data_IF_469228840692
#
_entry.id   IF_469228840692
#
_cell.length_a   1.000
_cell.length_b   1.000
_cell.length_c   1.000
_cell.angle_alpha   90.00
_cell.angle_beta   90.00
_cell.angle_gamma   90.00
#
_symmetry.space_group_name_H-M   'P 1'
#
loop_
_entity.id
_entity.type
_entity.pdbx_description
1 polymer ?
#
# COMPACT_ATOMS: atom_id res chain seq x y z
N UNK A 1 -18.17 14.85 12.86
CA UNK A 1 -18.77 13.54 13.61
C UNK A 1 -17.34 12.72 13.88
N UNK A 2 -17.78 12.25 15.40
CA UNK A 2 -16.95 11.79 15.71
C UNK A 2 -16.26 10.07 15.31
N UNK A 3 -16.24 9.13 14.45
CA UNK A 3 -16.04 8.43 14.07
C UNK A 3 -15.41 7.19 15.16
N UNK A 4 -16.17 6.21 15.72
CA UNK A 4 -15.65 4.98 16.60
C UNK A 4 -14.46 4.63 15.52
N UNK A 5 -12.68 4.95 15.97
CA UNK A 5 -12.03 4.31 14.98
C UNK A 5 -11.63 2.70 15.32
N UNK A 6 -12.48 2.50 16.60
CA UNK A 6 -12.21 1.01 16.85
C UNK A 6 -13.24 0.56 15.85
N UNK A 7 -14.49 0.97 15.68
CA UNK A 7 -15.25 0.42 14.46
C UNK A 7 -14.62 0.10 12.86
N UNK A 8 -13.90 1.32 12.61
CA UNK A 8 -13.14 2.10 11.57
C UNK A 8 -11.88 0.91 10.78
N UNK A 9 -11.58 0.49 12.27
CA UNK A 9 -10.22 -0.23 12.27
C UNK A 9 -10.55 -1.84 12.23
N UNK A 10 -11.26 -2.26 12.83
CA UNK A 10 -12.54 -3.55 12.80
C UNK A 10 -13.10 -3.60 11.29
N UNK A 11 -13.29 -2.59 10.23
CA UNK A 11 -14.05 -3.05 8.97
C UNK A 11 -12.72 -3.02 8.34
N UNK A 12 -11.10 -1.89 8.32
CA UNK A 12 -10.12 -2.15 7.74
C UNK A 12 -9.78 -3.35 7.85
N UNK A 13 -9.83 -4.23 8.95
CA UNK A 13 -8.81 -5.75 9.23
C UNK A 13 -10.17 -6.56 8.47
N UNK A 14 -11.38 -6.29 8.04
CA UNK A 14 -12.03 -7.09 7.19
C UNK A 14 -11.82 -6.85 5.99
N UNK A 15 -11.52 -5.71 5.46
CA UNK A 15 -11.83 -5.31 3.71
C UNK A 15 -10.67 -5.16 3.30
N UNK A 16 -9.17 -4.93 4.50
CA UNK A 16 -7.76 -4.53 3.85
C UNK A 16 -7.15 -5.65 4.11
N UNK A 17 -7.49 -6.69 5.13
CA UNK A 17 -6.61 -8.02 5.42
C UNK A 17 -7.10 -8.61 5.41
N UNK A 18 -8.44 -8.95 5.39
CA UNK A 18 -8.96 -10.52 5.85
C UNK A 18 -9.38 -10.72 4.45
N UNK A 19 -10.09 -10.17 3.71
CA UNK A 19 -11.36 -9.90 2.47
C UNK A 19 -10.60 -9.02 1.36
N UNK A 20 -9.26 -8.97 1.59
CA UNK A 20 -8.90 -8.23 -0.01
C UNK A 20 -8.75 -8.85 -0.78
N UNK A 21 -8.43 -8.42 -2.03
CA UNK A 21 -8.56 -9.33 -3.46
C UNK A 21 -7.71 -8.11 -4.34
N UNK A 22 -6.36 -9.09 -4.17
CA UNK A 22 -5.17 -8.41 -5.40
C UNK A 22 -5.34 -9.37 -6.35
N UNK A 23 -5.45 -8.65 -7.81
CA UNK A 23 -5.50 -8.98 -9.15
C UNK A 23 -4.19 -10.28 -9.29
N UNK A 24 -3.49 -9.63 -9.21
CA UNK A 24 -1.76 -9.87 -9.48
C UNK A 24 -1.17 -11.15 -8.73
N UNK A 25 -1.85 -11.36 -7.31
CA UNK A 25 -1.58 -12.14 -6.01
C UNK A 25 -2.74 -13.26 -6.49
N UNK A 26 -1.95 -14.61 -5.95
CA UNK A 26 -2.79 -15.71 -5.52
C UNK A 26 -3.10 -15.55 -3.88
N UNK A 27 -4.66 -15.38 -3.39
CA UNK A 27 -4.75 -15.22 -2.01
C UNK A 27 -5.14 -16.54 -1.94
N UNK A 28 -4.52 -16.95 -0.73
CA UNK A 28 -4.73 -18.06 0.34
C UNK A 28 -5.42 -17.58 1.72
N UNK A 29 -6.10 -18.50 2.15
CA UNK A 29 -6.86 -18.43 3.22
C UNK A 29 -6.78 -19.78 4.42
N UNK A 30 -6.39 -19.66 5.02
CA UNK A 30 -5.82 -20.85 6.31
C UNK A 30 -6.21 -20.15 7.59
N UNK A 31 -6.98 -21.23 8.46
CA UNK A 31 -8.04 -21.03 9.84
C UNK A 31 -7.64 -19.70 10.58
N UNK A 32 -6.10 -19.11 10.59
CA UNK A 32 -5.64 -17.90 11.28
C UNK A 32 -4.94 -17.19 10.37
N UNK A 33 -4.83 -17.12 9.37
CA UNK A 33 -4.13 -16.24 8.28
C UNK A 33 -4.44 -15.94 6.99
N UNK A 34 -3.94 -14.94 6.41
CA UNK A 34 -4.43 -14.70 5.09
C UNK A 34 -2.93 -14.24 4.43
N UNK A 35 -2.53 -15.34 3.48
CA UNK A 35 -1.49 -15.08 2.56
C UNK A 35 -1.92 -14.74 0.84
N UNK A 36 -1.02 -13.85 0.32
CA UNK A 36 -0.31 -14.01 -0.97
C UNK A 36 0.02 -14.02 -1.44
N UNK A 37 0.56 -15.11 -2.54
CA UNK A 37 1.75 -15.85 -3.20
C UNK A 37 1.86 -14.83 -4.44
N UNK A 38 3.02 -14.09 -4.77
CA UNK A 38 3.51 -14.07 -6.09
C UNK A 38 3.29 -15.26 -7.02
N UNK A 39 2.46 -14.36 -7.97
CA UNK A 39 2.39 -15.31 -9.53
C UNK A 39 4.02 -15.47 -10.35
N UNK A 40 4.88 -14.53 -9.99
CA UNK A 40 5.77 -14.18 -11.31
C UNK A 40 6.78 -14.41 -10.70
N UNK A 41 6.92 -14.57 -9.34
CA UNK A 41 8.65 -14.48 -8.70
C UNK A 41 8.68 -13.89 -7.95
N UNK A 42 7.95 -12.86 -7.43
CA UNK A 42 8.21 -11.33 -6.75
C UNK A 42 7.98 -12.10 -5.04
N UNK A 43 7.79 -11.36 -3.76
CA UNK A 43 7.74 -11.39 -2.60
C UNK A 43 6.35 -11.75 -2.46
N UNK A 44 6.22 -12.75 -1.57
CA UNK A 44 4.66 -12.95 -1.16
C UNK A 44 4.45 -12.00 0.40
N UNK A 45 3.26 -11.98 0.42
CA UNK A 45 2.90 -11.35 1.95
C UNK A 45 1.77 -12.19 2.73
N UNK A 46 1.65 -12.23 4.38
CA UNK A 46 1.06 -12.34 5.24
C UNK A 46 0.25 -11.41 5.92
N UNK A 47 -0.59 -10.85 5.45
CA UNK A 47 -1.36 -9.48 5.20
C UNK A 47 -2.07 -9.35 6.45
N UNK A 48 -2.70 -10.57 7.21
CA UNK A 48 -3.63 -11.00 8.14
C UNK A 48 -3.11 -12.24 9.10
N UNK A 49 -2.99 -11.60 10.26
CA UNK A 49 -2.63 -13.13 11.38
C UNK A 49 -3.42 -12.99 12.64
N UNK A 50 -4.36 -13.94 12.86
CA UNK A 50 -4.74 -14.56 14.45
C UNK A 50 -4.22 -15.34 15.31
N UNK A 51 -3.33 -15.55 15.47
CA UNK A 51 -2.51 -16.47 16.56
C UNK A 51 -2.88 -16.72 17.70
N UNK A 52 -3.03 -17.60 18.26
CA UNK A 52 -2.76 -18.43 19.77
C UNK A 52 -1.71 -17.97 20.00
N UNK A 53 -0.93 -17.37 21.24
CA UNK A 53 0.47 -17.76 21.70
C UNK A 53 0.82 -18.70 21.43
N UNK A 54 0.70 -20.29 21.88
CA UNK A 54 1.06 -21.55 21.64
C UNK A 54 1.39 -21.68 20.39
N UNK A 55 1.08 -21.67 19.35
CA UNK A 55 1.01 -21.97 17.97
C UNK A 55 1.86 -21.00 17.01
N UNK A 56 1.82 -19.35 17.37
CA UNK A 56 2.30 -18.47 16.64
C UNK A 56 4.16 -18.80 16.25
N UNK A 57 4.75 -19.56 17.45
CA UNK A 57 6.17 -20.03 16.47
C UNK A 57 5.93 -21.37 15.81
N UNK A 58 5.09 -22.11 15.53
CA UNK A 58 4.68 -23.20 14.35
C UNK A 58 4.10 -23.05 13.24
N UNK A 59 3.47 -21.68 13.42
CA UNK A 59 2.87 -20.92 12.07
C UNK A 59 3.61 -19.77 11.69
N UNK A 60 4.70 -19.48 12.34
CA UNK A 60 6.10 -18.94 11.97
C UNK A 60 6.78 -19.68 11.33
N UNK A 61 7.18 -20.77 11.20
CA UNK A 61 8.20 -22.35 11.20
C UNK A 61 7.41 -22.15 9.50
N UNK A 62 5.89 -22.65 9.47
CA UNK A 62 4.93 -22.80 8.41
C UNK A 62 5.37 -22.23 7.61
N UNK A 63 4.61 -20.67 7.85
CA UNK A 63 4.85 -20.14 6.19
C UNK A 63 6.62 -19.78 5.86
N UNK A 64 7.78 -19.62 6.51
CA UNK A 64 8.84 -19.82 6.31
C UNK A 64 9.37 -21.12 5.21
N UNK A 65 8.43 -22.42 5.78
CA UNK A 65 9.06 -23.38 4.76
C UNK A 65 7.59 -23.36 3.88
N UNK A 66 7.11 -22.97 3.65
CA UNK A 66 5.98 -22.66 2.53
C UNK A 66 6.72 -21.49 1.45
N UNK A 67 6.73 -20.34 1.86
CA UNK A 67 7.72 -19.66 0.97
C UNK A 67 8.96 -19.91 0.84
N UNK A 68 9.63 -20.38 1.33
CA UNK A 68 10.60 -21.62 1.18
C UNK A 68 10.89 -22.55 0.08
N UNK A 69 9.58 -23.25 0.16
CA UNK A 69 9.38 -24.50 -0.96
C UNK A 69 8.86 -23.63 -2.15
N UNK A 70 8.72 -22.36 -2.36
CA UNK A 70 7.89 -21.84 -3.34
C UNK A 70 9.38 -20.66 -3.95
N UNK A 71 10.14 -21.15 -3.23
CA UNK A 71 11.26 -19.77 -4.02
C UNK A 71 11.64 -18.71 -3.48
N UNK A 72 10.87 -18.18 -2.63
CA UNK A 72 10.40 -16.75 -2.37
C UNK A 72 10.39 -16.12 -1.36
N UNK A 73 11.22 -15.16 -1.05
CA UNK A 73 11.09 -14.37 0.01
C UNK A 73 9.62 -13.59 0.31
N UNK A 74 9.03 -13.36 1.67
CA UNK A 74 7.83 -12.69 1.93
C UNK A 74 7.94 -11.62 3.07
N UNK A 75 7.24 -10.85 2.87
CA UNK A 75 6.51 -10.01 4.06
C UNK A 75 5.61 -10.88 5.15
N UNK A 76 5.80 -10.20 6.23
CA UNK A 76 4.69 -10.85 7.46
C UNK A 76 4.39 -9.10 7.74
N UNK A 77 3.00 -8.44 7.68
CA UNK A 77 3.18 -7.32 7.90
C UNK A 77 1.87 -7.35 8.70
N UNK A 78 2.81 -6.90 10.22
CA UNK A 78 2.25 -6.97 11.70
C UNK A 78 1.40 -5.93 11.65
N UNK A 79 0.57 -5.80 12.53
CA UNK A 79 -0.25 -4.80 13.14
C UNK A 79 -0.29 -4.17 14.64
N UNK A 80 -0.37 -3.37 15.23
CA UNK A 80 -0.01 -2.87 16.11
C UNK A 80 -1.11 -4.10 17.94
N UNK A 81 -2.31 -4.39 16.70
CA UNK A 81 -3.33 -4.92 17.68
C UNK A 81 -3.14 -6.67 16.77
N UNK A 82 -2.29 -7.11 16.49
CA UNK A 82 -2.17 -8.33 15.63
C UNK A 82 -2.27 -9.20 17.77
N UNK A 83 -2.41 -10.80 17.27
CA UNK A 83 -2.26 -11.59 18.60
C UNK A 83 -0.86 -12.33 18.16
N UNK A 84 -0.31 -12.69 19.07
CA UNK A 84 -0.28 -12.54 20.42
C UNK A 84 0.91 -11.26 19.86
N UNK A 85 0.85 -9.94 21.47
CA UNK A 85 1.53 -8.84 21.39
C UNK A 85 2.87 -9.24 21.15
N UNK A 86 3.50 -10.10 21.23
CA UNK A 86 5.24 -10.44 20.97
C UNK A 86 5.12 -11.02 19.26
N UNK A 87 4.13 -10.62 18.83
CA UNK A 87 4.48 -11.62 17.41
C UNK A 87 5.84 -11.41 16.77
N UNK A 88 6.16 -9.65 16.67
CA UNK A 88 6.99 -9.13 16.00
C UNK A 88 8.46 -9.59 16.79
N UNK A 89 8.75 -9.86 18.21
CA UNK A 89 9.72 -10.49 18.69
C UNK A 89 10.23 -12.06 18.39
N UNK A 90 9.00 -12.53 17.91
CA UNK A 90 8.62 -13.96 17.66
C UNK A 90 9.41 -14.11 16.25
N UNK A 91 9.12 -13.12 15.32
CA UNK A 91 9.31 -13.30 14.23
C UNK A 91 10.79 -12.84 13.98
N UNK A 92 10.95 -11.66 14.72
CA UNK A 92 12.68 -11.42 14.85
C UNK A 92 13.53 -12.56 15.12
N UNK A 93 13.31 -14.02 16.26
CA UNK A 93 13.95 -15.01 16.66
C UNK A 93 13.23 -15.61 15.21
N UNK A 94 12.57 -15.53 14.93
CA UNK A 94 13.00 -16.79 13.18
C UNK A 94 13.72 -16.26 11.77
N UNK A 95 14.54 -14.74 12.07
CA UNK A 95 15.08 -14.43 11.33
C UNK A 95 14.62 -13.06 10.71
N UNK A 96 13.49 -13.05 10.89
CA UNK A 96 12.90 -11.70 10.23
C UNK A 96 13.47 -10.47 10.17
N UNK A 97 13.49 -9.60 9.69
CA UNK A 97 13.99 -7.98 9.74
C UNK A 97 12.61 -7.36 10.03
N UNK A 98 13.14 -6.41 11.30
CA UNK A 98 11.89 -5.65 11.47
C UNK A 98 11.46 -3.89 11.40
N UNK A 99 10.94 -3.73 9.82
CA UNK A 99 10.75 -2.05 9.52
C UNK A 99 10.40 -1.01 10.71
N UNK A 100 10.60 -0.33 10.62
CA UNK A 100 10.23 1.04 11.50
C UNK A 100 8.52 1.13 10.76
N UNK A 101 7.77 1.68 12.36
CA UNK A 101 6.14 1.74 12.61
C UNK A 101 5.85 2.49 11.00
N UNK A 102 4.94 2.03 10.16
CA UNK A 102 3.98 2.72 9.27
C UNK A 102 2.59 3.32 10.40
N UNK A 103 1.99 4.38 9.95
CA UNK A 103 0.88 4.76 10.34
C UNK A 103 -0.07 4.63 9.68
N UNK A 104 -0.97 3.28 10.12
CA UNK A 104 -2.00 3.11 9.03
C UNK A 104 -3.00 4.36 9.12
N UNK A 105 -3.39 4.99 8.31
CA UNK A 105 -4.57 6.02 8.47
C UNK A 105 -5.32 5.74 7.62
N UNK A 106 -6.83 6.54 8.10
CA UNK A 106 -7.96 6.17 7.05
C UNK A 106 -8.63 7.82 6.75
N UNK A 107 -9.43 7.51 5.80
CA UNK A 107 -9.92 9.37 5.60
C UNK A 107 -11.58 9.16 5.09
N UNK A 108 -12.47 9.52 5.41
CA UNK A 108 -13.93 9.64 5.53
C UNK A 108 -14.11 10.22 4.21
N UNK A 109 -14.28 9.63 3.10
CA UNK A 109 -14.59 10.46 1.87
C UNK A 109 -15.69 11.19 1.28
N UNK A 110 -16.49 10.73 2.77
CA UNK A 110 -17.91 11.57 2.36
C UNK A 110 -17.39 12.62 3.58
N UNK A 111 -16.99 12.71 4.18
CA UNK A 111 -16.31 13.87 4.89
C UNK A 111 -15.72 14.79 4.82
N UNK A 112 -15.33 14.80 3.23
CA UNK A 112 -14.01 15.27 2.85
C UNK A 112 -14.44 16.88 2.89
N UNK A 113 -12.79 17.85 3.61
CA UNK A 113 -13.50 19.01 3.78
C UNK A 113 -13.21 19.87 1.89
N UNK A 114 -13.95 21.35 1.80
CA UNK A 114 -14.23 21.86 0.36
C UNK A 114 -12.84 22.11 -0.16
N UNK A 115 -11.20 22.16 0.73
CA UNK A 115 -10.63 22.47 -0.21
C UNK A 115 -10.14 20.88 -0.62
N UNK A 116 -10.35 19.61 -0.67
CA UNK A 116 -10.00 18.82 -1.35
C UNK A 116 -11.15 18.25 -2.05
N UNK A 117 -12.43 19.29 -2.50
CA UNK A 117 -13.51 18.84 -3.56
C UNK A 117 -13.04 20.06 -4.43
N UNK A 118 -12.55 21.44 -4.20
CA UNK A 118 -12.18 22.16 -5.55
C UNK A 118 -10.88 21.34 -6.49
N UNK A 119 -11.77 21.64 -8.27
CA UNK A 119 -10.70 21.49 -9.01
C UNK A 119 -9.17 21.67 -8.67
N UNK A 120 -8.34 20.57 -9.32
CA UNK A 120 -7.08 21.00 -8.85
C UNK A 120 -6.34 22.31 -9.59
N UNK A 121 -5.54 23.02 -8.47
CA UNK A 121 -4.93 23.96 -9.16
C UNK A 121 -3.59 23.54 -10.31
N UNK A 122 -3.52 23.89 -11.24
CA UNK A 122 -2.47 23.61 -12.65
C UNK A 122 -2.73 22.19 -13.31
N UNK A 123 -1.74 21.90 -14.17
CA UNK A 123 -1.32 20.80 -14.97
C UNK A 123 -1.70 19.42 -13.97
N UNK A 124 -3.26 18.81 -14.03
CA UNK A 124 -2.99 17.44 -13.28
C UNK A 124 -3.55 16.63 -14.49
N UNK A 125 -3.14 15.72 -15.00
CA UNK A 125 -3.71 14.49 -15.87
C UNK A 125 -3.60 13.27 -14.77
N UNK A 126 -5.02 12.72 -15.48
CA UNK A 126 -5.40 11.37 -14.99
C UNK A 126 -4.31 10.22 -16.30
N UNK A 127 -3.52 9.52 -15.66
CA UNK A 127 -2.77 8.85 -16.52
C UNK A 127 -3.83 7.38 -17.15
N UNK A 128 -4.03 7.03 -18.41
CA UNK A 128 -4.90 7.05 -18.98
C UNK A 128 -4.55 5.50 -19.72
N UNK A 129 -3.33 5.73 -20.40
CA UNK A 129 -2.89 4.88 -21.78
C UNK A 129 -1.11 4.50 -20.61
N UNK A 130 -1.17 2.93 -21.22
CA UNK A 130 0.09 2.36 -20.51
C UNK A 130 1.37 3.11 -20.70
N UNK A 131 1.63 3.76 -22.22
CA UNK A 131 2.77 4.60 -22.19
C UNK A 131 3.40 5.86 -21.31
N UNK A 132 2.00 6.42 -21.21
CA UNK A 132 2.30 7.41 -19.71
C UNK A 132 2.79 7.28 -18.47
N UNK A 133 2.87 5.95 -18.49
CA UNK A 133 3.47 5.60 -16.69
C UNK A 133 4.99 5.60 -17.22
N UNK A 134 5.68 5.95 -17.59
CA UNK A 134 7.04 6.37 -18.00
C UNK A 134 7.70 7.54 -17.56
N UNK A 135 6.09 8.66 -17.37
CA UNK A 135 6.30 9.76 -16.35
C UNK A 135 6.20 9.58 -14.43
N UNK A 136 5.37 8.27 -14.43
CA UNK A 136 4.86 7.96 -13.54
C UNK A 136 6.70 7.29 -12.85
N UNK A 137 7.01 6.80 -13.70
CA UNK A 137 8.40 5.60 -13.31
C UNK A 137 9.57 6.80 -13.34
N UNK A 138 9.52 8.08 -13.95
CA UNK A 138 10.74 8.65 -13.83
C UNK A 138 10.47 9.58 -12.47
N UNK A 139 9.61 9.91 -11.89
CA UNK A 139 9.28 10.84 -10.93
C UNK A 139 9.77 9.50 -9.96
N UNK A 140 9.32 8.49 -9.48
CA UNK A 140 9.85 7.82 -8.51
C UNK A 140 11.16 6.99 -8.50
N UNK A 141 11.56 6.52 -9.74
CA UNK A 141 13.45 6.76 -9.71
C UNK A 141 14.10 7.73 -9.39
N UNK A 142 13.31 9.33 -9.38
CA UNK A 142 14.09 10.32 -9.21
C UNK A 142 13.98 10.32 -7.57
N UNK A 143 12.79 10.29 -7.06
CA UNK A 143 12.69 10.56 -5.61
C UNK A 143 13.52 9.64 -4.61
N UNK A 144 13.40 8.20 -5.13
CA UNK A 144 13.52 7.03 -4.05
C UNK A 144 15.11 6.96 -4.72
N UNK A 145 15.28 7.14 -5.79
CA UNK A 145 16.78 6.54 -6.12
C UNK A 145 17.33 4.62 -6.03
N UNK A 146 15.97 5.03 -6.98
CA UNK A 146 15.20 3.06 -7.02
C UNK A 146 14.92 2.57 -7.86
N UNK A 147 15.05 1.50 -8.97
CA UNK A 147 14.60 1.07 -10.29
C UNK A 147 12.40 0.78 -9.94
N UNK A 148 12.16 1.73 -10.72
CA UNK A 148 10.44 1.38 -10.74
C UNK A 148 9.77 0.98 -11.49
N UNK A 149 10.59 0.51 -12.76
CA UNK A 149 10.16 -0.37 -13.58
C UNK A 149 8.99 -1.39 -13.63
N UNK A 150 9.15 -1.94 -12.63
CA UNK A 150 7.79 -3.29 -12.02
C UNK A 150 6.54 -2.17 -12.06
N UNK A 151 6.56 -0.12 -12.34
CA UNK A 151 5.17 -0.22 -12.29
C UNK A 151 4.53 -0.56 -13.58
N UNK A 152 5.26 -0.63 -14.81
CA UNK A 152 4.73 -0.70 -15.92
C UNK A 152 4.41 -2.18 -16.21
N UNK A 153 5.15 -2.45 -15.32
CA UNK A 153 4.38 -4.61 -15.51
C UNK A 153 3.32 -4.51 -14.50
N UNK A 154 3.14 -4.16 -13.86
CA UNK A 154 2.11 -4.58 -12.67
C UNK A 154 0.67 -3.11 -13.50
N UNK A 155 0.85 -2.15 -13.76
CA UNK A 155 -0.41 -1.49 -13.76
C UNK A 155 -0.40 -1.31 -15.58
N UNK A 156 0.34 -1.71 -16.52
CA UNK A 156 0.29 -1.58 -17.79
C UNK A 156 -1.20 -2.15 -18.11
N UNK A 157 -1.17 -3.89 -17.71
CA UNK A 157 -2.54 -4.09 -18.40
C UNK A 157 -3.53 -3.66 -17.99
N UNK A 158 -3.37 -3.30 -16.59
CA UNK A 158 -4.81 -2.38 -15.69
C UNK A 158 -5.08 -1.65 -16.83
N UNK A 159 -4.11 -0.31 -17.14
CA UNK A 159 -4.59 0.73 -17.52
C UNK A 159 -5.10 0.28 -19.11
N UNK A 160 -4.43 -0.36 -19.73
CA UNK A 160 -4.77 -1.11 -21.06
C UNK A 160 -6.29 -1.88 -21.05
N UNK A 161 -6.17 -3.13 -20.57
CA UNK A 161 -7.94 -3.01 -20.45
C UNK A 161 -9.11 -2.52 -19.16
N UNK A 162 -8.45 -1.67 -19.01
CA UNK A 162 -9.26 -0.34 -18.49
C UNK A 162 -10.13 -1.00 -17.17
N UNK A 163 -9.50 -2.00 -16.46
CA UNK A 163 -9.86 -2.50 -15.34
C UNK A 163 -11.01 -2.38 -14.02
N UNK A 164 -10.15 -0.80 -14.06
CA UNK A 164 -10.51 -0.14 -13.18
C UNK A 164 -9.94 -0.19 -11.95
N UNK A 165 -9.35 -1.18 -11.77
CA UNK A 165 -8.10 -2.02 -10.55
C UNK A 165 -7.50 -0.44 -9.65
N UNK A 166 -6.95 0.19 -11.09
CA UNK A 166 -6.09 1.79 -10.46
C UNK A 166 -6.36 2.72 -11.02
N UNK A 167 -6.09 4.09 -10.51
CA UNK A 167 -6.16 5.30 -10.89
C UNK A 167 -4.82 6.19 -10.63
N UNK A 168 -3.92 6.17 -11.68
CA UNK A 168 -3.00 7.13 -11.38
C UNK A 168 -2.83 8.68 -11.77
N UNK A 169 -1.96 9.50 -11.56
CA UNK A 169 -2.38 10.97 -11.61
C UNK A 169 -0.68 11.71 -11.62
N UNK A 170 -0.53 12.04 -12.48
CA UNK A 170 0.75 13.36 -12.53
C UNK A 170 0.17 14.53 -12.42
N UNK A 171 0.99 15.49 -11.81
CA UNK A 171 1.43 17.00 -11.67
C UNK A 171 2.11 17.06 -12.44
N UNK A 172 2.12 18.48 -13.32
CA UNK A 172 3.09 18.49 -14.45
C UNK A 172 3.20 20.29 -13.96
N UNK A 173 4.51 20.26 -14.40
CA UNK A 173 5.17 21.91 -13.55
C UNK A 173 5.98 22.17 -14.92
N UNK A 174 5.77 23.42 -15.41
CA UNK A 174 6.48 23.84 -16.31
C UNK A 174 6.37 22.67 -17.81
N UNK A 175 5.70 21.80 -17.60
CA UNK A 175 5.14 21.08 -19.16
C UNK A 175 5.80 19.77 -18.69
N UNK A 176 6.44 19.66 -17.36
CA UNK A 176 7.19 18.71 -16.75
C UNK A 176 6.89 17.94 -15.82
N UNK A 177 6.80 16.52 -15.70
CA UNK A 177 6.06 15.78 -14.80
C UNK A 177 6.78 16.56 -13.77
N UNK A 178 6.28 16.34 -12.42
CA UNK A 178 6.81 16.74 -11.18
C UNK A 178 6.28 16.11 -9.67
N UNK A 179 5.00 15.11 -9.73
CA UNK A 179 4.35 14.99 -8.59
C UNK A 179 3.65 13.44 -9.58
N UNK A 180 3.70 13.12 -8.82
CA UNK A 180 2.97 11.50 -8.84
C UNK A 180 2.25 10.50 -8.02
N UNK A 181 0.87 10.12 -7.99
CA UNK A 181 0.49 9.58 -6.76
C UNK A 181 -0.66 8.40 -7.58
N UNK A 182 -1.08 7.13 -7.09
CA UNK A 182 -1.91 6.25 -7.73
C UNK A 182 -2.54 6.08 -6.34
N UNK A 183 -3.88 5.32 -6.76
CA UNK A 183 -4.59 4.23 -5.68
C UNK A 183 -5.65 3.14 -6.61
N UNK A 184 -5.51 2.20 -5.45
CA UNK A 184 -5.92 1.10 -5.95
C UNK A 184 -7.39 0.99 -5.37
N UNK A 185 -8.18 0.04 -6.21
CA UNK A 185 -9.06 -0.06 -5.66
C UNK A 185 -9.93 -1.90 -5.66
N UNK A 186 -9.89 -2.50 -4.64
CA UNK A 186 -10.32 -3.84 -4.23
C UNK A 186 -11.96 -4.20 -4.49
N UNK A 187 -12.42 -5.11 -5.68
CA UNK A 187 -13.35 -5.54 -5.46
C UNK A 187 -14.16 -5.79 -4.13
N UNK A 188 -15.31 -4.80 -4.22
CA UNK A 188 -16.54 -5.52 -2.52
C UNK A 188 -16.04 -4.66 -1.69
N UNK A 189 -14.16 -4.10 -1.43
CA UNK A 189 -14.07 -3.11 -0.57
C UNK A 189 -14.72 -1.97 -0.43
N UNK A 190 -14.95 -1.15 0.59
CA UNK A 190 -15.16 0.06 1.00
C UNK A 190 -14.29 0.82 1.19
N UNK A 191 -12.97 0.55 1.05
CA UNK A 191 -11.43 1.33 0.89
C UNK A 191 -11.03 1.26 -0.71
N UNK A 192 -9.94 2.26 -0.64
CA UNK A 192 -9.22 2.59 -1.48
C UNK A 192 -7.87 2.91 -0.94
N UNK A 193 -6.82 2.22 -1.53
CA UNK A 193 -5.17 2.34 -1.08
C UNK A 193 -4.98 3.72 -1.64
N UNK A 194 -4.29 4.33 -0.89
CA UNK A 194 -3.41 5.17 -1.62
C UNK A 194 -1.69 4.77 -1.80
N UNK A 195 -1.07 5.22 -2.53
CA UNK A 195 0.47 5.54 -3.13
C UNK A 195 0.48 5.71 -3.92
N UNK A 196 2.07 5.80 -3.80
CA UNK A 196 3.40 6.71 -4.64
C UNK A 196 2.98 8.30 -4.52
N UNK A 197 2.90 8.69 -3.39
CA UNK A 197 2.44 10.48 -3.26
C UNK A 197 3.76 10.74 -3.68
N UNK A 198 4.58 10.60 -4.45
CA UNK A 198 6.31 11.33 -4.91
C UNK A 198 6.54 12.77 -4.96
N UNK A 199 7.00 13.88 -4.94
CA UNK A 199 7.07 15.11 -5.28
C UNK A 199 8.65 15.03 -5.38
N UNK A 200 8.89 15.63 -6.69
CA UNK A 200 10.64 16.23 -7.09
C UNK A 200 10.95 16.72 -6.09
N UNK A 201 12.09 16.97 -5.53
CA UNK A 201 12.90 18.20 -4.79
C UNK A 201 12.46 19.32 -4.82
N UNK A 202 12.88 19.91 -5.96
CA UNK A 202 12.61 21.18 -6.17
C UNK A 202 10.97 21.57 -6.39
N UNK A 203 10.13 20.55 -6.81
CA UNK A 203 8.56 21.18 -6.87
C UNK A 203 7.86 21.02 -5.71
N UNK A 204 8.55 20.31 -4.42
CA UNK A 204 8.06 20.54 -3.18
C UNK A 204 7.56 21.71 -2.57
N UNK A 205 6.78 21.81 -1.40
CA UNK A 205 5.78 22.84 -0.74
C UNK A 205 5.21 23.67 -2.25
N UNK A 206 5.02 23.28 -2.88
CA UNK A 206 3.90 23.96 -3.94
C UNK A 206 2.58 23.62 -4.42
N UNK A 207 2.12 22.49 -3.47
CA UNK A 207 0.32 22.05 -3.39
C UNK A 207 0.60 21.13 -3.99
N UNK A 208 1.19 20.98 -4.96
CA UNK A 208 1.23 19.52 -6.07
C UNK A 208 0.98 18.42 -5.05
N UNK A 209 1.36 17.29 -4.20
CA UNK A 209 0.71 16.66 -3.78
C UNK A 209 -0.59 16.80 -2.61
N UNK A 210 -1.05 17.69 -2.50
CA UNK A 210 -2.55 18.21 -2.18
C UNK A 210 -3.30 18.37 -3.19
N UNK A 211 -2.93 18.71 -4.32
CA UNK A 211 -3.72 18.52 -5.87
C UNK A 211 -3.83 17.47 -6.03
N UNK A 212 -2.97 16.14 -5.73
CA UNK A 212 -2.96 15.08 -6.04
C UNK A 212 -3.87 14.26 -4.67
N UNK A 213 -3.96 14.91 -3.74
CA UNK A 213 -4.92 13.94 -2.79
C UNK A 213 -6.08 14.44 -2.88
N UNK A 214 -6.61 15.83 -3.18
CA UNK A 214 -7.47 16.24 -3.80
C UNK A 214 -8.48 15.44 -5.02
N UNK A 215 -7.65 15.17 -6.10
CA UNK A 215 -7.96 14.46 -7.11
C UNK A 215 -8.44 13.01 -6.95
N UNK A 216 -7.34 12.14 -5.70
CA UNK A 216 -7.69 10.49 -5.82
C UNK A 216 -8.84 10.54 -4.69
N UNK A 217 -9.42 12.03 -3.69
CA UNK A 217 -10.45 11.94 -3.36
C UNK A 217 -11.73 12.11 -3.35
N UNK A 218 -11.86 13.12 -4.75
CA UNK A 218 -12.78 13.21 -5.61
C UNK A 218 -12.88 11.84 -6.32
N UNK A 219 -11.66 10.83 -7.14
CA UNK A 219 -12.10 9.73 -7.88
C UNK A 219 -12.97 8.67 -6.67
N UNK A 220 -12.46 8.63 -5.39
CA UNK A 220 -12.84 7.45 -4.55
C UNK A 220 -14.42 7.66 -4.54
N UNK A 221 -14.88 9.46 -4.71
CA UNK A 221 -16.37 9.70 -4.00
C UNK A 221 -16.94 9.10 -5.84
N UNK A 222 -16.66 9.58 -7.02
CA UNK A 222 -16.70 9.32 -8.34
C UNK A 222 -16.83 7.44 -7.91
N UNK A 223 -16.59 6.87 -7.81
CA UNK A 223 -16.81 5.65 -7.77
C UNK A 223 -17.40 4.93 -6.23
N UNK A 224 -18.18 5.91 -5.66
CA UNK A 224 -18.91 5.42 -4.32
C UNK A 224 -17.93 4.55 -3.01
N UNK A 225 -16.40 4.60 -3.48
CA UNK A 225 -15.53 4.37 -1.92
C UNK A 225 -15.58 5.15 -1.30
N UNK A 226 -16.11 4.79 0.06
CA UNK A 226 -15.97 5.54 1.90
C UNK A 226 -14.96 5.99 2.10
N UNK A 227 -13.89 5.20 1.97
CA UNK A 227 -12.76 5.65 2.64
C UNK A 227 -11.17 5.18 2.10
N UNK A 228 -10.75 6.18 2.42
CA UNK A 228 -9.49 6.01 1.51
C UNK A 228 -8.36 5.34 2.92
N UNK A 229 -7.37 4.58 2.82
CA UNK A 229 -6.38 4.07 3.38
C UNK A 229 -4.99 4.38 3.30
N UNK A 230 -3.75 4.36 3.60
CA UNK A 230 -2.53 4.63 3.44
C UNK A 230 -1.73 4.62 4.75
N UNK A 231 -0.68 3.75 4.19
CA UNK A 231 0.38 3.80 5.28
C UNK A 231 1.75 4.61 5.37
N UNK A 232 1.65 5.58 6.37
CA UNK A 232 1.80 6.94 6.03
C UNK A 232 3.62 6.45 6.71
N UNK A 233 4.15 7.43 6.24
CA UNK A 233 5.86 7.58 6.81
C UNK A 233 5.74 8.91 7.93
N UNK A 234 7.03 8.90 8.48
CA UNK A 234 6.76 10.11 9.32
C UNK A 234 7.20 11.28 8.62
N UNK A 235 6.74 11.71 7.37
CA UNK A 235 7.09 12.68 6.31
C UNK A 235 5.88 12.87 6.00
N UNK A 236 4.88 11.97 5.71
CA UNK A 236 3.69 11.99 5.05
C UNK A 236 2.64 12.56 5.84
N UNK A 237 3.04 11.49 7.26
CA UNK A 237 1.55 11.78 8.17
C UNK A 237 1.15 13.30 8.50
N UNK A 238 2.10 14.22 8.93
CA UNK A 238 1.81 15.61 9.14
C UNK A 238 0.94 16.35 8.25
N UNK A 239 1.37 15.85 6.89
CA UNK A 239 0.31 15.80 6.11
C UNK A 239 -1.03 15.85 5.64
N UNK A 240 -1.27 14.56 6.34
CA UNK A 240 -2.31 13.65 5.52
C UNK A 240 -3.47 14.30 7.16
N UNK A 241 -3.05 14.02 8.73
CA UNK A 241 -3.25 14.54 9.42
C UNK A 241 -4.26 15.89 9.57
N UNK A 242 -3.25 16.93 8.89
CA UNK A 242 -3.90 18.14 8.39
C UNK A 242 -5.00 18.30 7.42
N UNK A 243 -5.28 17.15 6.66
CA UNK A 243 -6.48 17.12 5.66
C UNK A 243 -7.43 16.15 6.45
N UNK A 244 -7.17 15.90 7.45
CA UNK A 244 -8.56 15.00 7.89
C UNK A 244 -8.39 13.17 8.26
N UNK A 245 -6.70 12.74 7.76
CA UNK A 245 -6.96 11.55 7.93
C UNK A 245 -6.60 11.38 9.37
N UNK A 246 -6.82 9.90 9.73
CA UNK A 246 -6.63 9.54 11.24
C UNK A 246 -6.32 8.15 11.15
N UNK A 247 -5.39 8.04 12.54
CA UNK A 247 -4.32 6.75 12.36
C UNK A 247 -5.67 5.85 13.49
N UNK A 248 -5.69 4.78 12.80
CA UNK A 248 -6.63 3.73 13.31
C UNK A 248 -5.21 2.57 13.55
N UNK A 249 -4.62 2.59 13.44
CA UNK A 249 -3.39 1.48 13.84
C UNK A 249 -1.77 2.07 13.38
N UNK A 250 -0.61 1.12 13.66
CA UNK A 250 0.31 1.28 13.47
C UNK A 250 0.66 -0.30 12.67
N UNK A 251 1.49 -0.53 11.57
CA UNK A 251 1.53 -1.44 10.58
C UNK A 251 3.31 -1.41 10.75
N UNK A 252 4.13 -2.41 10.75
CA UNK A 252 5.22 -3.12 10.76
C UNK A 252 5.30 -4.21 9.21
N UNK A 253 6.27 -3.37 8.58
CA UNK A 253 6.88 -4.43 7.60
C UNK A 253 7.83 -5.42 8.44
N UNK A 254 7.63 -6.42 8.14
CA UNK A 254 8.85 -7.84 8.92
C UNK A 254 8.85 -8.60 7.47
N UNK A 255 10.68 -8.84 7.40
CA UNK A 255 10.75 -9.17 5.87
C UNK A 255 11.44 -10.61 6.40
N UNK A 256 11.02 -11.32 6.10
CA UNK A 256 11.72 -12.59 5.97
C UNK A 256 12.83 -13.05 4.14
N UNK A 257 13.71 -13.42 4.64
CA UNK A 257 14.92 -13.41 2.83
C UNK A 257 14.94 -14.43 2.73
N UNK A 258 14.88 -14.93 1.36
CA UNK A 258 15.18 -16.47 0.66
C UNK A 258 16.95 -15.89 1.07
N UNK A 259 17.55 -16.88 1.73
CA UNK A 259 18.82 -17.26 1.66
C UNK A 259 19.02 -18.15 0.56
N UNK A 260 19.37 -17.28 -0.85
CA UNK A 260 20.09 -18.00 -1.69
C UNK A 260 21.56 -18.95 -1.21
N UNK A 261 21.70 -19.93 -1.83
CA UNK A 261 23.05 -20.43 -1.61
C UNK A 261 23.98 -19.76 -2.43
N UNK A 262 25.30 -19.74 -1.97
CA UNK A 262 26.02 -19.01 -2.82
C UNK A 262 26.21 -19.52 -4.10
N UNK A 263 25.86 -18.76 -5.36
CA UNK A 263 26.20 -19.51 -6.68
C UNK A 263 27.71 -19.63 -6.47
N UNK A 264 28.20 -20.94 -6.97
CA UNK A 264 29.38 -21.51 -6.97
C UNK A 264 30.29 -20.75 -7.81
N UNK A 265 30.94 -19.77 -7.31
CA UNK A 265 32.10 -19.44 -8.39
C UNK A 265 32.75 -20.61 -9.41
N UNK A 266 32.08 -20.83 -10.73
CA UNK A 266 32.48 -20.99 -11.71
C UNK A 266 33.25 -20.56 -12.44
#
# INVERSE_FOLDING_TARGET
>A
MNHDLTAIRDLYDQDQRRNLREPDLLREELPNLVRFVSRTGGRGIVLYSHLHEAEADAAIRGQIAYFAGLGQSFEWKVFAHDTPPDLRERLRAHGFQIGAPEAVMVFDAAAAPPVLLRPPCGDLRRISDPAELADVIAIEDEVWSEDHSWISQRFGPHLRDETGYVAMFVAYAGGRPASTAWMTFSSGSRFAGLWGGSTLVEHRGRGLYSDLLAARVQEARRRGVRFLTVDASPMSRPILERHGFQVVSWAYECVWELQRAPEDAR
#
